data_IF_567580639959
#
_entry.id   IF_567580639959
#
_cell.length_a   1.000
_cell.length_b   1.000
_cell.length_c   1.000
_cell.angle_alpha   90.00
_cell.angle_beta   90.00
_cell.angle_gamma   90.00
#
_symmetry.space_group_name_H-M   'P 1'
#
loop_
_entity.id
_entity.type
_entity.pdbx_description
1 polymer ?
#
# COMPACT_ATOMS: atom_id res chain seq x y z
N UNK A 1 -20.75 -31.07 29.49
CA UNK A 1 -19.77 -29.57 29.76
C UNK A 1 -18.79 -30.12 28.47
N UNK A 2 -19.68 -29.26 27.26
CA UNK A 2 -19.33 -29.62 25.77
C UNK A 2 -19.22 -28.67 24.79
N UNK A 3 -19.15 -27.45 25.68
CA UNK A 3 -19.12 -25.62 25.56
C UNK A 3 -17.69 -25.24 25.21
N UNK A 4 -16.94 -26.00 25.53
CA UNK A 4 -15.31 -25.35 25.34
C UNK A 4 -14.55 -24.98 23.91
N UNK A 5 -15.06 -25.84 22.67
CA UNK A 5 -14.72 -26.57 21.81
C UNK A 5 -14.34 -25.02 20.82
N UNK A 6 -15.30 -24.24 20.81
CA UNK A 6 -15.36 -23.37 19.79
C UNK A 6 -14.44 -21.78 19.78
N UNK A 7 -13.68 -22.04 20.71
CA UNK A 7 -12.97 -20.57 20.85
C UNK A 7 -11.51 -20.18 20.09
N UNK A 8 -11.16 -21.43 19.06
CA UNK A 8 -9.87 -21.54 19.10
C UNK A 8 -9.51 -21.11 17.57
N UNK A 9 -9.84 -20.60 16.58
CA UNK A 9 -9.94 -20.10 15.53
C UNK A 9 -9.30 -18.58 15.29
N UNK A 10 -8.67 -18.43 16.68
CA UNK A 10 -8.22 -16.88 16.45
C UNK A 10 -7.07 -16.09 15.74
N UNK A 11 -6.21 -16.98 14.54
CA UNK A 11 -5.39 -17.07 13.89
C UNK A 11 -5.63 -17.04 12.34
N UNK A 12 -4.65 -16.57 11.85
CA UNK A 12 -4.65 -16.80 9.84
C UNK A 12 -4.55 -18.47 9.56
N UNK A 13 -5.78 -19.01 8.86
CA UNK A 13 -5.58 -19.78 8.56
C UNK A 13 -5.04 -20.48 7.46
N UNK A 14 -4.23 -21.38 6.42
CA UNK A 14 -3.35 -21.66 5.36
C UNK A 14 -4.30 -21.28 4.60
N UNK A 15 -5.77 -21.22 4.20
CA UNK A 15 -6.35 -21.12 3.31
C UNK A 15 -6.41 -19.13 3.39
N UNK A 16 -6.22 -18.63 4.54
CA UNK A 16 -6.59 -17.09 4.43
C UNK A 16 -4.84 -16.71 4.17
N UNK A 17 -4.07 -17.33 4.82
CA UNK A 17 -2.63 -16.96 3.98
C UNK A 17 -2.61 -16.83 2.80
N UNK A 18 -2.59 -18.30 2.05
CA UNK A 18 -3.11 -18.48 0.24
C UNK A 18 -3.64 -16.96 -0.11
N UNK A 19 -4.85 -16.93 0.67
CA UNK A 19 -5.71 -16.03 0.18
C UNK A 19 -4.87 -14.46 0.18
N UNK A 20 -4.54 -14.10 0.83
CA UNK A 20 -3.26 -12.67 1.53
C UNK A 20 -3.01 -13.17 0.18
N UNK A 21 -1.76 -14.06 -0.05
CA UNK A 21 -0.51 -14.10 -0.81
C UNK A 21 -1.08 -13.70 -2.58
N UNK A 22 -2.04 -13.75 -2.44
CA UNK A 22 -2.92 -13.84 -3.79
C UNK A 22 -3.40 -12.94 -4.03
N UNK A 23 -3.83 -12.05 -3.24
CA UNK A 23 -4.42 -10.32 -3.35
C UNK A 23 -3.13 -9.29 -2.77
N UNK A 24 -1.89 -9.99 -2.88
CA UNK A 24 -1.00 -9.56 -2.51
C UNK A 24 -0.37 -8.83 -4.02
N UNK A 25 -0.18 -10.19 -4.96
CA UNK A 25 0.56 -10.57 -5.96
C UNK A 25 -0.38 -9.54 -6.70
N UNK A 26 -1.74 -9.89 -6.75
CA UNK A 26 -2.69 -8.28 -7.75
C UNK A 26 -2.68 -7.55 -7.20
N UNK A 27 -2.60 -6.99 -6.21
CA UNK A 27 -2.05 -5.75 -5.59
C UNK A 27 -0.96 -5.15 -6.36
N UNK A 28 0.22 -5.78 -5.98
CA UNK A 28 1.66 -5.60 -6.81
C UNK A 28 1.31 -5.52 -8.09
N UNK A 29 0.73 -6.42 -8.49
CA UNK A 29 0.63 -5.63 -10.11
C UNK A 29 -0.38 -4.59 -10.57
N UNK A 30 -0.99 -4.55 -9.74
CA UNK A 30 -1.90 -2.72 -9.88
C UNK A 30 -1.03 -1.98 -9.46
N UNK A 31 -0.28 -1.68 -8.72
CA UNK A 31 0.73 -1.06 -8.31
C UNK A 31 1.59 -0.89 -9.37
N UNK A 32 2.29 -1.91 -10.08
CA UNK A 32 3.26 -1.38 -11.13
C UNK A 32 2.36 -1.00 -12.54
N UNK A 33 0.95 -1.35 -12.66
CA UNK A 33 0.22 -0.51 -13.65
C UNK A 33 -0.15 0.66 -13.32
N UNK A 34 -0.77 1.21 -12.03
CA UNK A 34 -0.59 2.13 -12.13
C UNK A 34 0.52 3.24 -11.51
N UNK A 35 1.48 2.78 -11.54
CA UNK A 35 3.23 3.52 -10.55
C UNK A 35 4.22 3.58 -11.55
N UNK A 36 4.48 2.54 -12.65
CA UNK A 36 5.27 2.06 -13.59
C UNK A 36 5.25 3.73 -14.96
N UNK A 37 4.27 4.13 -15.31
CA UNK A 37 3.71 5.51 -16.14
C UNK A 37 4.72 6.40 -15.38
N UNK A 38 4.61 6.56 -14.33
CA UNK A 38 5.50 7.67 -13.79
C UNK A 38 7.05 7.40 -13.57
N UNK A 39 7.36 6.37 -13.03
CA UNK A 39 8.78 5.97 -12.21
C UNK A 39 9.68 6.91 -13.57
N UNK A 40 9.57 6.16 -15.19
CA UNK A 40 11.11 6.55 -16.22
C UNK A 40 11.13 8.03 -15.88
N UNK A 41 10.63 8.89 -15.82
CA UNK A 41 10.17 10.07 -15.61
C UNK A 41 10.77 11.02 -14.05
N UNK A 42 11.86 11.28 -14.31
CA UNK A 42 12.69 12.01 -13.46
C UNK A 42 11.13 13.18 -12.66
N UNK A 43 10.57 13.92 -13.44
CA UNK A 43 9.46 14.88 -12.87
C UNK A 43 8.15 14.43 -12.42
N UNK A 44 7.89 13.24 -12.95
CA UNK A 44 6.35 12.34 -12.65
C UNK A 44 6.67 11.69 -11.59
N UNK A 45 7.62 10.90 -11.52
CA UNK A 45 8.47 10.05 -10.53
C UNK A 45 7.48 10.09 -8.86
N UNK A 46 7.32 11.31 -8.08
CA UNK A 46 7.26 11.96 -7.50
C UNK A 46 5.41 11.28 -7.24
N UNK A 47 4.57 11.38 -8.34
CA UNK A 47 3.42 11.06 -8.31
C UNK A 47 3.37 9.21 -8.34
N UNK A 48 3.89 8.70 -8.52
CA UNK A 48 4.02 7.34 -8.62
C UNK A 48 3.14 6.68 -7.70
N UNK A 49 2.93 7.01 -6.23
CA UNK A 49 2.12 6.96 -5.39
C UNK A 49 1.05 7.18 -5.48
N UNK A 50 0.43 8.11 -6.10
CA UNK A 50 -0.54 8.12 -6.80
C UNK A 50 -1.34 7.37 -7.96
N UNK A 51 -0.62 7.15 -8.58
CA UNK A 51 -1.00 6.22 -9.84
C UNK A 51 -1.35 4.87 -9.02
N UNK A 52 -0.45 4.17 -8.23
CA UNK A 52 -0.41 3.39 -7.88
C UNK A 52 -1.60 3.04 -7.17
N UNK A 53 -2.26 3.78 -6.13
CA UNK A 53 -3.05 4.20 -5.20
C UNK A 53 -4.07 4.01 -5.98
N UNK A 54 -4.25 4.74 -7.40
CA UNK A 54 -5.84 4.58 -7.96
C UNK A 54 -6.57 2.91 -8.33
N UNK A 55 -5.77 2.48 -8.41
CA UNK A 55 -5.81 1.22 -9.22
C UNK A 55 -6.27 -0.20 -8.27
N UNK A 56 -5.25 0.51 -7.14
CA UNK A 56 -5.16 -0.81 -5.65
C UNK A 56 -6.36 -0.93 -4.43
N UNK A 57 -7.05 0.22 -4.65
CA UNK A 57 -8.16 0.05 -3.84
C UNK A 57 -9.24 -0.77 -3.93
N UNK A 58 -9.97 -1.19 -4.96
CA UNK A 58 -10.90 -2.35 -4.65
C UNK A 58 -10.42 -4.13 -4.56
N UNK A 59 -8.94 -3.80 -4.84
CA UNK A 59 -8.21 -5.00 -4.48
C UNK A 59 -8.35 -5.33 -3.36
N UNK A 60 -7.34 -4.01 -2.19
CA UNK A 60 -7.31 -4.14 -0.90
C UNK A 60 -8.76 -4.49 -0.26
N UNK A 61 -9.43 -3.52 -0.80
CA UNK A 61 -10.76 -3.95 -0.16
C UNK A 61 -11.40 -5.42 0.11
N UNK A 62 -11.54 -6.08 -1.34
CA UNK A 62 -11.94 -7.26 -1.71
C UNK A 62 -10.75 -8.08 -0.61
N UNK A 63 -9.42 -7.72 -0.08
CA UNK A 63 -8.76 -8.92 0.56
C UNK A 63 -9.25 -8.51 1.97
N UNK A 64 -9.12 -7.24 2.74
CA UNK A 64 -9.46 -7.24 3.75
C UNK A 64 -10.68 -7.96 4.42
N UNK A 65 -12.01 -7.82 3.15
CA UNK A 65 -13.26 -8.30 2.81
C UNK A 65 -13.51 -10.03 3.19
N UNK A 66 -12.30 -10.38 2.87
CA UNK A 66 -12.31 -12.12 2.58
C UNK A 66 -11.50 -12.46 3.69
N UNK A 67 -10.59 -12.25 4.10
CA UNK A 67 -9.99 -12.57 5.38
C UNK A 67 -10.57 -12.05 6.63
N UNK A 68 -10.83 -10.91 6.77
CA UNK A 68 -11.30 -10.47 8.09
C UNK A 68 -10.66 -10.78 8.92
N UNK A 69 -9.39 -11.01 9.00
CA UNK A 69 -8.64 -11.45 10.27
C UNK A 69 -7.42 -10.63 9.99
N UNK A 70 -6.51 -11.09 11.61
CA UNK A 70 -5.54 -9.80 11.90
C UNK A 70 -4.15 -10.20 11.08
N UNK A 71 -3.16 -9.23 10.69
CA UNK A 71 -2.11 -9.59 10.07
C UNK A 71 -2.31 -9.73 8.89
N UNK A 72 -3.27 -10.11 8.11
CA UNK A 72 -3.63 -10.27 6.52
C UNK A 72 -2.85 -9.13 6.15
N UNK A 73 -2.65 -7.79 6.30
CA UNK A 73 -2.79 -6.38 5.97
C UNK A 73 -1.59 -6.49 6.46
N UNK A 74 -0.82 -6.68 7.35
CA UNK A 74 0.95 -6.75 7.67
C UNK A 74 1.44 -7.72 6.90
N UNK A 75 0.72 -8.88 6.38
CA UNK A 75 1.54 -9.66 5.40
C UNK A 75 1.93 -8.87 4.29
N UNK A 76 0.49 -8.27 3.23
CA UNK A 76 0.72 -7.71 2.44
C UNK A 76 2.09 -6.58 2.34
N UNK A 77 1.86 -5.77 3.11
CA UNK A 77 2.80 -4.80 3.29
C UNK A 77 4.28 -5.08 3.57
N UNK A 78 4.52 -6.89 4.11
CA UNK A 78 5.98 -7.62 3.95
C UNK A 78 6.10 -7.91 2.78
N UNK A 79 5.16 -8.38 2.27
CA UNK A 79 5.76 -9.16 0.71
C UNK A 79 5.37 -7.90 -0.14
N UNK A 80 4.79 -7.05 -0.53
CA UNK A 80 5.54 -5.69 -1.00
C UNK A 80 6.67 -5.34 -0.81
N UNK A 81 7.06 -4.84 0.74
CA UNK A 81 8.14 -4.42 1.27
C UNK A 81 9.63 -4.88 0.37
N UNK A 82 9.10 -6.53 0.64
CA UNK A 82 10.44 -7.27 0.05
C UNK A 82 10.95 -7.23 -1.78
N UNK A 83 9.59 -7.50 -2.24
CA UNK A 83 9.40 -7.39 -3.36
C UNK A 83 10.26 -5.89 -4.15
N UNK A 84 9.65 -4.65 -3.56
CA UNK A 84 9.96 -3.18 -3.67
C UNK A 84 11.78 -3.43 -3.50
N UNK A 85 12.28 -4.07 -2.16
CA UNK A 85 13.69 -4.17 -1.47
C UNK A 85 14.11 -4.54 -3.23
N UNK A 86 13.54 -5.57 -3.03
CA UNK A 86 14.47 -6.65 -4.80
C UNK A 86 14.69 -5.95 -5.90
N UNK A 87 13.61 -5.62 -6.15
CA UNK A 87 13.26 -4.23 -7.14
C UNK A 87 14.48 -3.29 -7.09
N UNK A 88 15.61 -3.13 -6.47
CA UNK A 88 16.54 -1.99 -6.13
C UNK A 88 16.19 -1.05 -6.02
N UNK A 89 14.79 -0.30 -5.34
CA UNK A 89 14.12 0.67 -5.10
C UNK A 89 14.93 1.33 -3.52
N UNK A 90 14.86 2.44 -3.28
CA UNK A 90 15.32 3.12 -1.93
C UNK A 90 14.83 2.35 -0.80
N UNK A 91 15.58 1.84 0.08
CA UNK A 91 15.17 0.76 1.21
C UNK A 91 14.12 1.70 2.00
N UNK A 92 13.80 3.06 1.91
CA UNK A 92 12.83 3.26 2.78
C UNK A 92 11.14 3.40 2.26
N UNK A 93 10.97 2.93 1.16
CA UNK A 93 10.17 2.87 0.42
C UNK A 93 9.09 1.13 0.84
N UNK A 94 10.65 0.07 1.13
CA UNK A 94 10.35 -1.27 2.00
C UNK A 94 10.10 -0.81 2.69
N UNK A 95 10.70 -0.29 3.71
CA UNK A 95 10.21 0.25 5.45
C UNK A 95 8.81 0.98 5.62
N UNK A 96 8.62 1.64 4.66
CA UNK A 96 7.36 2.48 4.55
C UNK A 96 6.11 1.52 4.09
N UNK A 97 6.45 0.46 3.37
CA UNK A 97 5.49 -0.46 3.16
C UNK A 97 5.26 -1.46 4.38
N UNK A 98 6.20 -1.56 5.54
CA UNK A 98 6.04 -2.77 6.58
C UNK A 98 5.45 -2.16 7.21
N UNK A 99 6.04 -0.72 7.29
CA UNK A 99 5.57 -0.06 8.68
C UNK A 99 3.83 0.23 8.51
N UNK A 100 3.59 0.81 7.17
CA UNK A 100 1.98 1.28 7.45
C UNK A 100 1.13 0.15 6.59
N UNK A 101 1.95 -1.41 6.15
CA UNK A 101 0.91 -2.66 6.06
C UNK A 101 0.38 -3.06 8.02
N UNK A 102 1.93 -2.60 8.94
CA UNK A 102 1.00 -2.53 10.40
C UNK A 102 0.58 -1.96 11.05
N UNK A 103 0.64 -0.47 10.60
CA UNK A 103 0.00 0.37 11.14
C UNK A 103 -1.88 -0.18 10.32
N UNK A 104 -2.10 0.03 9.24
CA UNK A 104 -3.17 -0.15 8.37
C UNK A 104 -3.91 -1.51 8.94
N UNK A 105 -3.16 -2.90 9.30
CA UNK A 105 -3.78 -3.64 10.06
C UNK A 105 -4.15 -3.31 10.95
N UNK A 106 -3.61 -2.60 11.93
CA UNK A 106 -4.15 -2.47 12.87
C UNK A 106 -5.51 -1.34 12.96
N UNK A 107 -5.44 -0.77 12.24
CA UNK A 107 -6.74 0.13 12.02
C UNK A 107 -7.70 -0.37 11.47
N UNK A 108 -7.50 -1.30 10.69
CA UNK A 108 -8.55 -2.32 10.35
C UNK A 108 -9.34 -3.48 11.15
N UNK A 109 -8.23 -3.58 12.19
CA UNK A 109 -8.60 -4.34 13.24
C UNK A 109 -9.43 -3.69 14.08
N UNK A 110 -9.32 -2.22 14.50
CA UNK A 110 -10.15 -1.52 15.27
C UNK A 110 -11.62 -1.45 14.51
N UNK A 111 -12.09 -1.57 13.39
CA UNK A 111 -12.78 -1.95 12.58
C UNK A 111 -13.55 -3.16 12.34
N UNK A 112 -13.01 -4.51 13.12
CA UNK A 112 -12.90 -5.72 12.84
C UNK A 112 -12.97 -5.94 11.71
N UNK A 113 -12.12 -5.25 10.69
CA UNK A 113 -11.86 -6.00 9.28
C UNK A 113 -12.96 -5.93 8.64
N UNK A 114 -14.48 -5.35 9.29
CA UNK A 114 -16.03 -4.90 8.55
C UNK A 114 -16.43 -3.85 8.80
N UNK A 115 -15.89 -3.02 8.94
CA UNK A 115 -16.48 -1.60 9.33
C UNK A 115 -16.01 -1.19 8.15
N UNK A 116 -16.54 -0.50 6.64
CA UNK A 116 -16.07 0.31 5.39
C UNK A 116 -15.18 1.45 5.75
N UNK A 117 -15.97 2.25 6.79
CA UNK A 117 -15.01 3.53 6.59
C UNK A 117 -13.22 3.10 6.99
N UNK A 118 -13.48 2.28 8.21
CA UNK A 118 -12.09 2.12 8.53
C UNK A 118 -11.57 1.34 8.17
N UNK A 119 -11.81 0.22 7.72
CA UNK A 119 -11.06 -0.15 6.23
C UNK A 119 -10.53 0.26 4.75
N UNK A 120 -11.52 2.09 4.74
CA UNK A 120 -11.03 2.49 3.68
C UNK A 120 -9.68 3.58 4.14
N UNK A 121 -10.42 3.70 5.33
CA UNK A 121 -8.65 4.65 5.99
C UNK A 121 -7.74 3.69 6.57
N UNK A 122 -7.68 2.28 6.68
CA UNK A 122 -6.58 1.43 6.25
C UNK A 122 -5.89 1.20 5.36
N UNK A 123 -7.11 1.54 4.31
CA UNK A 123 -6.25 1.31 2.33
C UNK A 123 -5.53 2.73 2.33
N UNK A 124 -6.21 3.83 2.65
CA UNK A 124 -4.99 5.02 2.59
C UNK A 124 -4.25 5.41 3.23
N UNK A 125 -3.93 4.53 4.90
CA UNK A 125 -2.76 4.57 5.45
C UNK A 125 -1.80 3.57 4.21
N UNK A 126 -1.94 2.61 4.17
CA UNK A 126 -0.70 1.37 3.30
C UNK A 126 -0.62 2.19 2.11
N UNK A 127 -1.48 3.17 1.35
CA UNK A 127 -1.09 3.79 0.29
C UNK A 127 0.18 4.68 0.25
N UNK A 128 0.30 5.48 1.61
CA UNK A 128 1.54 6.14 2.54
C UNK A 128 2.85 5.72 2.35
N UNK A 129 2.62 4.11 2.38
CA UNK A 129 3.99 2.68 2.02
C UNK A 129 4.92 3.67 1.30
N UNK A 130 4.72 3.78 -0.17
CA UNK A 130 5.30 4.05 -1.09
C UNK A 130 5.80 5.46 -1.34
N UNK A 131 5.31 6.18 -0.11
CA UNK A 131 6.05 7.99 0.18
C UNK A 131 7.27 7.89 0.54
N UNK A 132 7.49 7.17 1.88
CA UNK A 132 8.93 7.14 1.97
C UNK A 132 10.14 7.13 1.77
N UNK A 133 10.32 6.75 0.70
CA UNK A 133 11.55 7.19 -0.36
C UNK A 133 11.25 8.54 -0.25
N UNK A 134 10.31 9.18 -0.62
CA UNK A 134 10.15 10.79 -1.28
C UNK A 134 10.24 11.74 0.45
N UNK A 135 9.80 10.61 1.15
CA UNK A 135 10.09 11.65 3.19
C UNK A 135 11.60 11.65 3.21
N UNK A 136 12.32 10.35 2.64
CA UNK A 136 13.88 10.15 2.71
C UNK A 136 14.87 11.36 1.55
N UNK A 137 13.90 11.65 0.45
CA UNK A 137 14.64 11.89 -0.63
C UNK A 137 14.38 13.68 -0.26
N UNK A 138 13.53 14.51 0.72
CA UNK A 138 13.68 15.42 1.08
C UNK A 138 13.90 16.21 2.19
N UNK A 139 14.65 14.80 3.31
CA UNK A 139 15.44 15.07 4.65
C UNK A 139 16.42 15.20 4.32
N UNK A 140 16.90 13.98 3.72
CA UNK A 140 18.11 13.72 3.29
C UNK A 140 18.72 13.72 1.90
N UNK A 141 18.77 14.29 0.95
CA UNK A 141 18.55 14.26 -0.59
C UNK A 141 20.28 13.59 -1.26
N UNK A 142 20.87 13.75 -0.36
CA UNK A 142 22.89 13.13 -0.56
C UNK A 142 22.46 11.77 -0.26
N UNK A 143 21.97 11.79 1.20
CA UNK A 143 21.89 10.09 1.46
C UNK A 143 21.20 9.49 0.61
N UNK A 144 19.78 10.13 0.21
CA UNK A 144 19.15 9.05 -0.92
C UNK A 144 19.53 9.20 -2.03
N UNK A 145 20.75 10.39 -2.52
CA UNK A 145 21.07 10.08 -4.31
C UNK A 145 22.18 9.16 -4.22
N UNK A 146 22.64 9.01 -2.91
CA UNK A 146 24.07 7.97 -3.04
C UNK A 146 23.62 6.30 -2.85
N UNK A 147 22.22 6.18 -2.02
CA UNK A 147 21.41 4.98 -2.10
C UNK A 147 21.22 4.03 -3.98
N UNK A 148 21.26 5.34 -4.48
CA UNK A 148 20.23 5.47 -5.67
C UNK A 148 21.01 4.84 -6.78
N UNK A 149 22.08 5.71 -6.77
CA UNK A 149 22.90 5.96 -7.81
C UNK A 149 24.02 4.79 -7.32
N UNK A 150 23.92 4.16 -5.96
CA UNK A 150 24.63 2.54 -5.94
C UNK A 150 23.84 1.53 -6.44
N UNK A 151 22.44 1.59 -6.41
CA UNK A 151 21.26 0.95 -7.02
C UNK A 151 21.13 1.11 -8.03
N UNK A 152 22.15 1.76 -9.18
CA UNK A 152 22.15 1.52 -10.45
C UNK A 152 21.19 2.83 -11.16
N UNK A 153 20.78 3.89 -10.33
CA UNK A 153 19.94 4.83 -11.01
C UNK A 153 21.08 6.06 -12.07
N UNK A 154 20.96 6.38 -12.82
CA UNK A 154 21.33 7.68 -13.54
C UNK A 154 21.87 8.94 -12.75
N UNK A 155 22.87 9.65 -13.07
CA UNK A 155 23.06 11.09 -12.08
C UNK A 155 22.13 11.84 -12.63
N UNK A 156 22.17 11.91 -14.09
CA UNK A 156 21.15 12.88 -14.52
C UNK A 156 20.01 12.46 -14.32
N UNK A 157 19.34 11.74 -13.90
CA UNK A 157 17.97 11.32 -13.63
C UNK A 157 17.56 11.95 -11.97
N UNK A 158 18.79 11.48 -11.02
CA UNK A 158 18.69 12.39 -9.77
C UNK A 158 18.99 13.75 -9.73
N UNK A 159 19.84 14.61 -10.77
CA UNK A 159 20.03 16.04 -11.00
C UNK A 159 18.49 16.27 -11.13
N UNK A 160 17.63 15.52 -12.48
CA UNK A 160 16.54 16.40 -12.79
C UNK A 160 14.94 16.38 -11.89
N UNK A 161 15.75 15.23 -10.93
CA UNK A 161 14.53 14.94 -9.68
C UNK A 161 14.55 16.17 -8.70
N UNK A 162 16.10 16.53 -8.28
CA UNK A 162 16.53 17.24 -7.33
C UNK A 162 15.78 19.05 -8.09
N UNK A 163 16.37 19.49 -9.27
CA UNK A 163 15.87 20.81 -9.98
C UNK A 163 14.45 20.67 -10.05
N UNK A 164 13.65 19.53 -9.92
CA UNK A 164 11.96 19.60 -10.08
C UNK A 164 11.51 19.22 -8.58
N UNK A 165 11.80 19.50 -7.73
CA UNK A 165 11.48 18.98 -6.24
C UNK A 165 11.49 20.25 -5.97
N UNK A 166 10.27 21.64 -5.59
CA UNK A 166 10.18 22.53 -4.83
C UNK A 166 9.99 22.04 -2.89
N UNK A 167 9.75 22.74 -2.49
CA UNK A 167 10.27 22.37 -1.24
C UNK A 167 8.84 21.89 -0.58
N UNK A 168 7.53 22.74 -1.27
CA UNK A 168 6.22 22.09 -0.80
C UNK A 168 5.70 20.76 -1.52
N UNK A 169 6.42 19.97 -3.04
CA UNK A 169 6.23 19.10 -3.89
C UNK A 169 5.59 17.52 -2.70
N UNK A 170 6.15 17.58 -1.30
CA UNK A 170 6.25 16.26 -0.34
C UNK A 170 4.55 15.92 -0.07
N UNK A 171 4.15 17.64 0.13
CA UNK A 171 2.70 17.96 0.76
C UNK A 171 1.77 16.87 -0.50
N UNK A 172 2.10 17.98 -1.24
CA UNK A 172 1.61 17.50 -2.55
C UNK A 172 1.23 16.00 -2.74
N UNK A 173 2.32 15.32 -2.91
CA UNK A 173 2.47 14.16 -2.32
C UNK A 173 1.60 13.24 -1.86
N UNK A 174 1.80 13.46 -0.71
CA UNK A 174 1.04 13.23 0.82
C UNK A 174 -0.54 13.17 0.15
N UNK A 175 -0.64 14.40 0.34
CA UNK A 175 -2.18 14.86 -0.04
C UNK A 175 -3.42 14.25 -0.97
N UNK A 176 -2.21 14.26 -2.07
CA UNK A 176 -2.80 13.67 -3.66
C UNK A 176 -3.13 11.73 -3.38
N UNK A 177 -1.84 10.92 -2.68
CA UNK A 177 -2.13 10.17 -2.35
C UNK A 177 -2.83 9.36 -1.72
N UNK A 178 -3.07 10.55 -0.52
CA UNK A 178 -4.57 10.48 0.12
C UNK A 178 -5.88 10.50 -0.43
N UNK A 179 -5.67 11.54 -1.48
CA UNK A 179 -7.03 11.89 -1.83
C UNK A 179 -7.71 10.62 -3.38
N UNK A 180 -6.76 10.20 -4.21
CA UNK A 180 -6.39 9.50 -4.84
C UNK A 180 -6.68 7.47 -3.94
N UNK A 181 -6.13 7.30 -3.45
CA UNK A 181 -6.27 6.39 -2.25
C UNK A 181 -8.47 6.46 -2.27
N UNK A 182 -8.69 7.13 -1.52
CA UNK A 182 -9.80 7.85 -0.79
C UNK A 182 -11.03 7.82 -1.95
N UNK A 183 -10.35 8.18 -3.31
CA UNK A 183 -11.49 7.86 -4.23
C UNK A 183 -11.40 6.26 -4.84
N UNK A 184 -10.23 5.88 -4.78
CA UNK A 184 -10.40 4.66 -5.51
C UNK A 184 -11.22 3.30 -4.71
N UNK A 185 -10.78 3.34 -3.22
CA UNK A 185 -11.42 2.77 -2.04
C UNK A 185 -12.87 3.27 -2.32
N UNK A 186 -13.43 4.38 -2.78
CA UNK A 186 -14.89 4.82 -2.60
C UNK A 186 -15.59 3.89 -3.70
N UNK A 187 -14.68 4.33 -5.18
CA UNK A 187 -14.84 4.13 -6.24
C UNK A 187 -15.75 1.89 -5.94
N UNK A 188 -14.10 1.61 -5.55
CA UNK A 188 -14.36 -0.01 -5.53
C UNK A 188 -15.11 -0.44 -4.80
N UNK A 189 -15.24 0.59 -3.65
CA UNK A 189 -15.97 0.14 -2.69
C UNK A 189 -17.99 -0.05 -2.83
N UNK A 190 -18.10 0.86 -4.24
CA UNK A 190 -19.04 0.89 -4.79
C UNK A 190 -19.64 0.04 -5.97
N UNK A 191 -18.54 -0.56 -6.60
CA UNK A 191 -18.50 -1.57 -7.75
C UNK A 191 -18.42 -2.56 -6.76
N UNK A 192 -18.10 -3.20 -6.03
CA UNK A 192 -18.06 -4.21 -5.93
C UNK A 192 -18.53 -4.24 -4.64
N UNK A 193 -19.89 -3.92 -4.43
CA UNK A 193 -21.05 -3.30 -3.45
C UNK A 193 -21.50 -5.35 -3.50
N UNK A 194 -22.12 -6.19 -4.62
CA UNK A 194 -22.34 -6.92 -5.01
C UNK A 194 -21.49 -8.38 -4.54
N UNK A 195 -20.66 -7.74 -4.44
CA UNK A 195 -19.12 -9.16 -4.26
C UNK A 195 -18.98 -8.86 -3.15
N UNK A 196 -19.05 -7.88 -2.29
CA UNK A 196 -18.79 -7.67 -0.87
C UNK A 196 -20.10 -8.14 -0.03
N UNK A 197 -21.81 -8.63 -0.67
CA UNK A 197 -22.54 -8.80 0.14
C UNK A 197 -22.10 -10.35 -0.24
N UNK A 198 -21.98 -10.75 -1.48
CA UNK A 198 -21.59 -12.59 -1.68
C UNK A 198 -20.69 -12.71 -0.74
N UNK A 199 -19.42 -12.13 -0.16
CA UNK A 199 -18.55 -12.33 0.55
C UNK A 199 -19.18 -12.59 2.16
N UNK A 200 -20.50 -11.63 2.47
CA UNK A 200 -21.19 -11.75 4.27
C UNK A 200 -20.80 -10.64 4.16
N UNK A 201 -20.16 -9.67 3.80
CA UNK A 201 -20.15 -8.17 4.19
C UNK A 201 -21.09 -7.44 3.95
N UNK A 202 -22.33 -7.61 4.91
CA UNK A 202 -23.56 -6.80 4.71
C UNK A 202 -23.29 -5.08 6.15
N UNK A 203 -23.75 -4.58 5.25
CA UNK A 203 -23.32 -3.10 5.85
C UNK A 203 -22.69 -2.83 7.21
#
# INVERSE_FOLDING_TARGET
MSNQVNSLKKGLTVKDLVTTGIFSAIFFVFTLVGGLPFAPNPVLTFYMPMGAALLCGPIYLLMVAKVQKRWSVTILGIIMGIIWFATGMHWAFSLGYIGMGLIADLVAGAGHYRNKAINLLSYMLISLGGIYTYVVFFLDPDGWASTMLNNGTEQSYIDTMNASAPSWLLVVIIAGTLTVAALSGWVGGKMLKKQFEKAGITA
#
